data_IF_747262539554
#
_entry.id   IF_747262539554
#
_cell.length_a   1.000
_cell.length_b   1.000
_cell.length_c   1.000
_cell.angle_alpha   90.00
_cell.angle_beta   90.00
_cell.angle_gamma   90.00
#
_symmetry.space_group_name_H-M   'P 1'
#
loop_
_entity.id
_entity.type
_entity.pdbx_description
1 polymer ?
#
# COMPACT_ATOMS: atom_id res chain seq x y z
N UNK A 1 -10.03 8.15 -3.84
CA UNK A 1 -9.60 7.01 -3.58
C UNK A 1 -9.15 6.79 -5.35
N UNK A 2 -8.15 5.43 -5.45
CA UNK A 2 -8.17 5.03 -6.82
C UNK A 2 -9.26 4.94 -7.31
N UNK A 3 -9.27 5.32 -8.62
CA UNK A 3 -10.37 5.51 -10.05
C UNK A 3 -10.85 4.26 -10.46
N UNK A 4 -9.73 2.90 -9.82
CA UNK A 4 -9.91 1.91 -10.30
C UNK A 4 -10.46 0.82 -9.24
N UNK A 5 -11.29 1.72 -8.32
CA UNK A 5 -11.89 0.84 -7.21
C UNK A 5 -12.39 1.90 -6.24
N UNK A 6 -13.46 2.60 -7.35
CA UNK A 6 -14.53 3.65 -6.62
C UNK A 6 -15.63 2.65 -5.34
N UNK A 7 -15.89 1.72 -6.02
CA UNK A 7 -17.28 1.28 -5.43
C UNK A 7 -16.98 0.55 -3.85
N UNK A 8 -15.65 -0.02 -3.65
CA UNK A 8 -15.35 -0.42 -2.42
C UNK A 8 -15.38 0.56 -1.28
N UNK A 9 -14.40 2.44 -2.21
CA UNK A 9 -14.79 3.37 -1.57
C UNK A 9 -16.06 4.03 -0.89
N UNK A 10 -17.20 3.99 -1.82
CA UNK A 10 -18.29 4.31 -1.37
C UNK A 10 -19.23 3.09 -0.91
N UNK A 11 -18.47 2.22 -0.73
CA UNK A 11 -19.14 0.95 0.20
C UNK A 11 -18.76 1.26 1.73
N UNK A 12 -17.78 1.56 1.71
CA UNK A 12 -16.66 1.89 3.23
C UNK A 12 -17.72 3.46 3.69
N UNK A 13 -17.75 4.34 2.55
CA UNK A 13 -18.36 5.50 2.71
C UNK A 13 -19.60 5.53 3.45
N UNK A 14 -20.46 4.57 3.06
CA UNK A 14 -21.86 3.90 3.45
C UNK A 14 -21.87 3.80 4.34
N UNK A 15 -20.95 2.71 5.33
CA UNK A 15 -20.69 2.15 6.12
C UNK A 15 -20.60 3.13 7.31
N UNK A 16 -19.65 3.94 6.95
CA UNK A 16 -19.58 5.41 8.20
C UNK A 16 -20.60 6.20 8.48
N UNK A 17 -21.42 6.30 6.77
CA UNK A 17 -23.01 7.32 7.18
C UNK A 17 -24.11 6.80 8.34
N UNK A 18 -24.10 5.23 7.71
CA UNK A 18 -24.60 4.39 8.73
C UNK A 18 -23.98 4.68 10.30
N UNK A 19 -22.54 4.63 10.73
CA UNK A 19 -22.16 4.82 12.09
C UNK A 19 -22.87 6.28 12.51
N UNK A 20 -22.35 6.94 11.63
CA UNK A 20 -22.97 8.32 11.91
C UNK A 20 -24.19 8.85 12.28
N UNK A 21 -25.30 8.30 11.63
CA UNK A 21 -26.67 7.80 12.41
C UNK A 21 -27.04 7.34 13.34
N UNK A 22 -26.06 6.28 13.69
CA UNK A 22 -26.29 5.31 15.23
C UNK A 22 -26.19 6.18 16.51
N UNK A 23 -24.92 7.23 15.93
CA UNK A 23 -24.05 8.00 16.93
C UNK A 23 -24.70 9.12 17.10
N UNK A 24 -25.49 9.74 16.13
CA UNK A 24 -26.82 10.68 16.25
C UNK A 24 -26.04 12.51 15.97
N UNK A 25 -26.70 12.85 16.53
CA UNK A 25 -26.79 14.31 16.62
C UNK A 25 -25.07 14.80 16.94
N UNK A 26 -25.03 13.97 18.00
CA UNK A 26 -23.05 14.51 18.49
C UNK A 26 -22.30 14.24 16.76
N UNK A 27 -22.04 13.75 16.34
CA UNK A 27 -21.34 13.38 15.06
C UNK A 27 -21.64 14.81 14.26
N UNK A 28 -20.23 15.44 13.84
CA UNK A 28 -20.58 17.00 13.44
C UNK A 28 -20.87 16.37 11.42
N UNK A 29 -21.41 17.47 10.91
CA UNK A 29 -21.90 17.42 9.73
C UNK A 29 -20.36 17.35 8.85
N UNK A 30 -20.33 16.75 8.07
CA UNK A 30 -18.91 16.66 7.36
C UNK A 30 -17.67 16.26 7.45
N UNK A 31 -17.59 15.83 8.74
CA UNK A 31 -16.96 14.75 9.52
C UNK A 31 -15.79 13.92 8.82
N UNK A 32 -16.54 12.98 7.60
CA UNK A 32 -15.94 12.77 6.07
C UNK A 32 -16.78 12.19 5.02
N UNK A 33 -15.93 13.03 3.83
CA UNK A 33 -16.17 13.28 2.63
C UNK A 33 -15.74 12.41 1.80
N UNK A 34 -16.33 11.58 0.53
CA UNK A 34 -16.19 10.81 -0.35
C UNK A 34 -15.64 11.91 -1.56
N UNK A 35 -14.54 12.19 -2.22
CA UNK A 35 -14.75 12.82 -3.31
C UNK A 35 -14.73 11.38 -4.48
N UNK A 36 -15.03 10.90 -5.47
CA UNK A 36 -14.89 9.93 -6.37
C UNK A 36 -14.16 11.47 -7.97
N UNK A 37 -12.80 10.70 -7.81
CA UNK A 37 -12.74 11.54 -9.11
C UNK A 37 -11.21 11.03 -9.57
N UNK A 38 -10.73 11.58 -10.64
CA UNK A 38 -8.74 11.15 -10.74
C UNK A 38 -7.91 12.14 -10.73
N UNK A 39 -6.80 12.18 -11.31
CA UNK A 39 -5.77 13.00 -11.43
C UNK A 39 -6.34 14.62 -10.80
N UNK A 40 -6.77 15.04 -11.66
CA UNK A 40 -7.21 17.00 -11.78
C UNK A 40 -7.51 17.07 -10.21
N UNK A 41 -9.00 16.26 -9.61
CA UNK A 41 -9.17 16.53 -8.21
C UNK A 41 -8.53 16.10 -7.62
N UNK A 42 -7.77 15.01 -8.04
CA UNK A 42 -6.70 15.12 -6.53
C UNK A 42 -5.49 15.92 -6.62
N UNK A 43 -5.00 16.39 -7.35
CA UNK A 43 -4.22 18.05 -7.45
C UNK A 43 -5.37 18.97 -6.68
N UNK A 44 -6.11 18.93 -7.58
CA UNK A 44 -7.14 20.38 -6.41
C UNK A 44 -7.08 20.01 -4.99
N UNK A 45 -7.24 19.09 -4.56
CA UNK A 45 -7.28 18.78 -3.21
C UNK A 45 -5.65 19.02 -2.42
N UNK A 46 -4.33 18.22 -3.01
CA UNK A 46 -3.25 18.98 -2.88
C UNK A 46 -3.02 20.14 -2.48
N UNK A 47 -3.22 20.85 -3.44
CA UNK A 47 -3.15 22.48 -3.82
C UNK A 47 -4.60 23.26 -2.70
N UNK A 48 -5.45 22.57 -1.96
CA UNK A 48 -6.50 22.97 -1.19
C UNK A 48 -5.63 23.55 -0.03
N UNK A 49 -5.42 25.20 0.60
CA UNK A 49 -5.20 25.82 1.39
C UNK A 49 -5.50 24.92 2.69
N UNK A 50 -6.71 24.63 2.71
CA UNK A 50 -7.54 24.75 3.96
C UNK A 50 -7.43 22.85 4.60
N UNK A 51 -6.44 22.63 3.47
CA UNK A 51 -5.91 21.06 4.47
C UNK A 51 -4.70 20.77 4.56
N UNK A 52 -4.55 20.95 5.65
CA UNK A 52 -3.17 20.92 6.40
C UNK A 52 -2.68 19.81 6.60
N UNK A 53 -2.95 18.51 6.45
CA UNK A 53 -2.20 17.44 6.11
C UNK A 53 -2.67 16.49 4.97
N UNK A 54 -1.79 16.27 4.18
CA UNK A 54 -2.03 14.93 2.67
C UNK A 54 -1.54 13.39 3.48
N UNK A 55 -2.11 12.81 3.59
CA UNK A 55 -2.07 11.61 3.52
C UNK A 55 -2.23 10.74 1.92
N UNK A 56 -0.95 10.45 1.37
CA UNK A 56 -0.83 9.85 0.44
C UNK A 56 -0.40 8.82 -0.35
N UNK A 57 -0.94 7.58 -0.14
CA UNK A 57 -0.66 6.36 -0.69
C UNK A 57 -0.48 5.73 -2.30
N UNK A 58 0.57 5.78 -3.24
CA UNK A 58 0.50 4.90 -4.24
C UNK A 58 2.35 4.89 -4.98
N UNK A 59 2.14 5.28 -6.03
CA UNK A 59 3.93 5.09 -6.84
C UNK A 59 4.68 6.52 -6.21
N UNK A 60 5.52 5.86 -6.18
CA UNK A 60 6.85 7.00 -5.76
C UNK A 60 7.08 8.14 -6.75
N UNK A 61 6.63 7.88 -8.19
CA UNK A 61 5.90 9.25 -8.74
C UNK A 61 5.24 10.01 -8.57
N UNK A 62 4.11 9.30 -8.12
CA UNK A 62 3.16 10.17 -7.38
C UNK A 62 3.49 10.66 -6.37
N UNK A 63 3.95 10.51 -5.71
CA UNK A 63 4.49 11.00 -4.13
C UNK A 63 5.35 12.28 -4.48
N UNK A 64 6.09 12.07 -5.27
CA UNK A 64 7.02 13.16 -6.02
C UNK A 64 6.24 14.55 -5.81
N UNK A 65 5.22 14.30 -6.89
CA UNK A 65 4.64 15.29 -7.56
C UNK A 65 3.60 15.75 -5.79
N UNK A 66 3.19 15.05 -5.33
CA UNK A 66 2.02 15.18 -4.55
C UNK A 66 3.23 16.11 -3.09
N UNK A 67 4.49 15.88 -3.30
CA UNK A 67 5.60 16.44 -2.20
C UNK A 67 5.47 17.57 -2.58
N UNK A 68 6.39 17.85 -4.01
CA UNK A 68 6.71 19.10 -4.86
C UNK A 68 5.60 20.04 -4.62
N UNK A 69 4.49 19.80 -5.02
CA UNK A 69 2.91 20.90 -4.75
C UNK A 69 2.36 20.86 -3.48
N UNK A 70 2.70 20.07 -2.59
CA UNK A 70 2.80 20.73 -1.09
C UNK A 70 3.74 21.29 -0.08
N UNK A 71 5.10 21.35 -0.72
CA UNK A 71 6.13 21.87 -0.47
C UNK A 71 5.87 23.39 -0.87
N UNK A 72 5.15 23.73 -2.19
CA UNK A 72 4.64 25.14 -2.27
C UNK A 72 3.72 25.76 -1.18
N UNK A 73 3.46 25.15 -0.38
CA UNK A 73 2.56 25.93 0.34
C UNK A 73 2.98 25.02 2.08
N UNK A 74 4.22 24.35 2.31
CA UNK A 74 4.34 24.34 3.81
C UNK A 74 3.43 23.14 4.37
N UNK A 75 2.24 22.13 3.15
CA UNK A 75 1.33 21.28 3.72
C UNK A 75 2.19 20.06 4.61
N UNK A 76 1.70 19.81 5.70
CA UNK A 76 2.41 18.18 6.03
C UNK A 76 1.97 17.25 5.19
N UNK A 77 2.89 16.34 4.63
CA UNK A 77 2.68 14.81 4.04
C UNK A 77 2.55 14.02 4.54
N UNK A 78 2.11 12.66 4.94
CA UNK A 78 2.57 11.13 5.17
C UNK A 78 2.67 10.65 4.10
N UNK A 79 3.86 10.35 3.65
CA UNK A 79 3.84 9.60 1.77
C UNK A 79 4.64 8.05 2.15
N UNK A 80 3.27 7.35 1.70
CA UNK A 80 3.09 5.72 1.78
C UNK A 80 3.48 5.30 -0.08
N UNK A 81 4.67 5.28 -0.06
CA UNK A 81 5.18 4.99 -1.21
C UNK A 81 5.65 3.68 -1.97
N UNK A 82 6.13 3.51 -2.89
CA UNK A 82 6.62 2.38 -3.91
C UNK A 82 7.21 1.24 -2.32
N UNK A 83 7.56 -0.35 -2.65
CA UNK A 83 8.46 -0.91 -1.73
C UNK A 83 9.49 -1.74 -3.06
N UNK A 84 10.03 -2.16 -2.92
CA UNK A 84 11.13 -2.84 -3.00
C UNK A 84 12.02 -4.06 -2.17
N UNK A 85 11.47 -4.87 -1.43
CA UNK A 85 11.19 -5.78 -0.37
C UNK A 85 12.25 -6.13 -0.61
N UNK A 86 13.02 -6.98 0.39
CA UNK A 86 13.87 -8.04 0.28
C UNK A 86 13.61 -8.74 1.68
N UNK A 87 14.42 -10.23 1.52
CA UNK A 87 14.87 -11.05 2.24
C UNK A 87 15.96 -11.37 1.69
N UNK A 88 16.75 -11.60 3.50
CA UNK A 88 18.36 -12.11 3.34
C UNK A 88 18.19 -13.71 3.52
N UNK A 89 18.68 -14.65 3.40
CA UNK A 89 18.51 -16.16 3.94
C UNK A 89 19.90 -16.34 4.34
N UNK A 90 20.47 -16.32 5.67
CA UNK A 90 21.76 -16.22 6.15
C UNK A 90 21.92 -18.11 6.18
N UNK A 91 23.03 -18.37 6.76
CA UNK A 91 23.65 -19.90 6.61
C UNK A 91 22.84 -20.83 7.53
N UNK A 92 22.47 -20.25 8.66
CA UNK A 92 22.21 -21.05 9.79
C UNK A 92 19.78 -20.47 9.66
N UNK A 93 19.43 -19.97 8.42
CA UNK A 93 18.04 -20.08 8.61
C UNK A 93 17.60 -21.04 8.69
N UNK A 94 16.19 -21.06 9.45
CA UNK A 94 15.46 -22.54 8.92
C UNK A 94 14.96 -22.90 7.73
N UNK A 95 15.26 -23.69 6.93
CA UNK A 95 15.24 -23.30 5.38
C UNK A 95 13.67 -23.73 5.20
N UNK A 96 12.83 -24.42 5.96
CA UNK A 96 11.38 -25.11 6.11
C UNK A 96 10.26 -23.82 6.41
N UNK A 97 10.81 -23.11 7.29
CA UNK A 97 10.15 -21.57 7.56
C UNK A 97 10.21 -20.79 6.27
N UNK A 98 11.79 -20.45 6.11
CA UNK A 98 12.12 -19.77 4.97
C UNK A 98 10.92 -19.83 3.52
N UNK A 99 11.24 -21.24 3.35
CA UNK A 99 10.40 -22.03 1.95
C UNK A 99 8.99 -20.74 1.71
N UNK A 100 7.96 -20.89 3.01
CA UNK A 100 7.02 -20.71 3.08
C UNK A 100 6.49 -19.57 3.13
N UNK A 101 7.54 -18.81 3.82
CA UNK A 101 7.74 -17.28 4.24
C UNK A 101 8.05 -16.36 2.74
N UNK A 102 8.67 -16.93 2.32
CA UNK A 102 9.25 -16.34 0.36
C UNK A 102 8.21 -16.56 -0.27
N UNK A 103 7.82 -17.85 -0.38
CA UNK A 103 6.43 -18.30 -1.25
C UNK A 103 5.35 -16.97 -0.90
N UNK A 104 5.16 -17.07 0.58
CA UNK A 104 3.71 -16.28 0.78
C UNK A 104 3.96 -14.38 0.46
N UNK A 105 4.83 -14.51 0.63
CA UNK A 105 5.50 -12.93 0.41
C UNK A 105 6.00 -12.47 -0.62
N UNK A 106 6.24 -13.06 -1.50
CA UNK A 106 6.20 -13.02 -3.47
C UNK A 106 5.08 -12.98 -3.83
N UNK A 107 4.53 -14.57 -3.29
CA UNK A 107 3.29 -14.76 -4.84
C UNK A 107 2.38 -13.89 -3.87
N UNK A 108 1.96 -14.05 -2.81
CA UNK A 108 0.38 -13.52 -2.19
C UNK A 108 -0.01 -12.46 -2.58
N UNK A 109 -1.38 -12.29 -3.26
CA UNK A 109 -1.89 -10.88 -3.54
C UNK A 109 -1.55 -10.92 -5.47
N UNK A 110 -0.80 -11.74 -5.68
CA UNK A 110 -0.38 -11.57 -7.33
C UNK A 110 0.39 -10.85 -7.24
N UNK A 111 1.34 -10.65 -5.92
CA UNK A 111 2.69 -9.83 -5.78
C UNK A 111 2.06 -8.35 -5.70
N UNK A 112 1.21 -8.31 -5.89
CA UNK A 112 0.17 -5.93 -5.75
C UNK A 112 0.59 -6.01 -4.39
N UNK A 113 0.84 -5.74 -3.62
CA UNK A 113 1.11 -5.31 -2.30
C UNK A 113 2.41 -4.64 -2.36
N UNK A 114 2.25 -3.76 -1.36
CA UNK A 114 3.95 -2.56 -1.34
C UNK A 114 4.89 -3.13 -0.38
N UNK A 115 4.75 -4.14 0.42
CA UNK A 115 5.34 -5.03 1.31
C UNK A 115 6.04 -6.29 0.61
N UNK A 116 5.52 -6.83 -1.02
CA UNK A 116 5.35 -7.72 -1.31
C UNK A 116 6.85 -8.15 -1.65
N UNK A 117 7.65 -8.99 -1.77
CA UNK A 117 9.07 -9.97 -1.38
C UNK A 117 9.46 -9.44 -2.78
N UNK A 118 10.59 -8.60 -3.60
CA UNK A 118 10.74 -8.51 -4.81
C UNK A 118 12.16 -9.33 -4.93
N UNK A 119 13.01 -9.51 -3.83
CA UNK A 119 14.64 -9.49 -3.75
C UNK A 119 14.92 -10.65 -3.18
N UNK A 120 15.37 -11.81 -3.35
CA UNK A 120 15.58 -12.74 -2.30
C UNK A 120 17.61 -12.77 -2.67
N UNK A 121 18.15 -12.66 -1.56
CA UNK A 121 19.66 -12.59 -1.22
C UNK A 121 19.55 -14.04 -0.10
N UNK A 122 20.27 -15.44 -1.08
CA UNK A 122 20.35 -16.03 -0.49
C UNK A 122 22.03 -16.49 -0.46
N UNK A 123 22.23 -16.97 1.26
CA UNK A 123 23.39 -17.24 1.52
C UNK A 123 24.13 -18.52 0.39
N UNK A 124 25.13 -18.68 -0.25
CA UNK A 124 25.95 -19.80 -1.28
C UNK A 124 25.36 -20.90 -0.72
N UNK A 125 25.89 -21.31 0.40
CA UNK A 125 25.72 -22.28 1.55
C UNK A 125 24.77 -23.06 1.60
N UNK A 126 23.68 -22.33 1.04
CA UNK A 126 22.41 -23.06 1.30
C UNK A 126 21.31 -22.75 0.09
N UNK A 127 21.60 -21.99 -1.19
CA UNK A 127 21.12 -22.00 -2.34
C UNK A 127 20.65 -23.27 -3.18
N UNK A 128 21.77 -24.10 -3.52
CA UNK A 128 20.99 -25.25 -3.94
C UNK A 128 20.25 -25.92 -3.17
N UNK A 129 19.94 -26.07 -1.86
CA UNK A 129 18.70 -26.41 -1.15
C UNK A 129 17.67 -26.08 -1.05
N UNK A 130 17.65 -24.33 -1.11
CA UNK A 130 16.19 -23.74 -1.13
C UNK A 130 16.16 -23.29 -2.10
N UNK A 131 16.49 -23.05 -3.69
CA UNK A 131 15.88 -22.40 -4.67
C UNK A 131 15.15 -23.96 -5.60
N UNK A 132 15.69 -24.99 -5.70
CA UNK A 132 15.15 -25.99 -6.12
C UNK A 132 13.15 -26.27 -5.72
N UNK A 133 13.41 -25.81 -4.44
CA UNK A 133 12.50 -26.30 -3.75
C UNK A 133 11.07 -24.88 -3.71
N UNK A 134 11.68 -24.10 -3.93
CA UNK A 134 11.19 -23.06 -4.32
C UNK A 134 10.65 -23.04 -5.78
N UNK A 135 10.61 -23.35 -6.63
CA UNK A 135 10.89 -23.52 -8.45
C UNK A 135 9.64 -24.61 -8.43
N UNK A 136 10.01 -25.45 -6.93
CA UNK A 136 9.23 -26.78 -7.22
C UNK A 136 7.29 -26.13 -6.88
N UNK A 137 7.32 -25.90 -5.73
CA UNK A 137 6.13 -25.07 -5.29
C UNK A 137 5.47 -23.86 -6.33
N UNK A 138 6.55 -22.83 -7.06
CA UNK A 138 5.78 -22.09 -7.73
C UNK A 138 5.03 -22.84 -9.22
N UNK A 139 5.99 -23.87 -9.60
CA UNK A 139 5.27 -24.68 -10.12
C UNK A 139 3.78 -25.57 -10.20
N UNK A 140 3.14 -25.54 -9.05
CA UNK A 140 1.78 -25.66 -8.61
C UNK A 140 1.53 -24.47 -8.23
N UNK A 141 1.43 -23.63 -8.19
CA UNK A 141 1.19 -22.55 -8.14
C UNK A 141 0.13 -21.99 -9.55
#
# INVERSE_FOLDING_TARGET
PSEKTPLTAIATHALFMRAVQRFGSDAPEGLAELIIGGRDTGAHMVDDKRVALVSATGSTRMGKQVAEACAKRLTRTILELGGNNAMIVAPSADLEMAVRAITFSAVGTAGQRCTTLRRLFVHDSVYDQLIPRLKKIYAGL
#
